data_IF_281185123805
#
_entry.id   IF_281185123805
#
_cell.length_a   1.000
_cell.length_b   1.000
_cell.length_c   1.000
_cell.angle_alpha   90.00
_cell.angle_beta   90.00
_cell.angle_gamma   90.00
#
_symmetry.space_group_name_H-M   'P 1'
#
loop_
_entity.id
_entity.type
_entity.pdbx_description
1 polymer ?
#
# COMPACT_ATOMS: atom_id res chain seq x y z
N UNK A 1 -16.01 -15.39 -0.23
CA UNK A 1 -16.25 -14.12 -0.50
C UNK A 1 -17.38 -12.66 -0.18
N UNK A 2 -18.58 -13.32 -0.65
CA UNK A 2 -20.01 -12.55 -0.54
C UNK A 2 -20.47 -12.76 1.19
N UNK A 3 -19.88 -13.67 1.68
CA UNK A 3 -20.67 -13.72 2.87
C UNK A 3 -19.74 -12.54 4.11
N UNK A 4 -18.07 -12.33 3.73
CA UNK A 4 -17.14 -11.74 4.64
C UNK A 4 -17.66 -10.18 4.49
N UNK A 5 -18.22 -10.20 2.93
CA UNK A 5 -17.61 -8.72 2.28
C UNK A 5 -19.18 -8.17 3.26
N UNK A 6 -20.64 -8.76 3.39
CA UNK A 6 -21.27 -8.34 3.79
C UNK A 6 -21.72 -8.42 5.65
N UNK A 7 -20.55 -9.15 6.14
CA UNK A 7 -20.27 -9.03 7.67
C UNK A 7 -19.85 -7.77 8.18
N UNK A 8 -18.59 -7.36 7.37
CA UNK A 8 -17.45 -6.78 7.53
C UNK A 8 -16.55 -5.52 6.84
N UNK A 9 -17.67 -5.91 5.46
CA UNK A 9 -17.09 -5.20 4.36
C UNK A 9 -15.58 -5.75 4.07
N UNK A 10 -14.84 -6.44 4.20
CA UNK A 10 -13.66 -6.72 4.01
C UNK A 10 -13.55 -8.62 3.15
N UNK A 11 -12.89 -8.79 2.67
CA UNK A 11 -12.99 -10.20 1.50
C UNK A 11 -12.03 -10.45 1.12
N UNK A 12 -11.41 -11.86 0.82
CA UNK A 12 -10.22 -12.40 0.13
C UNK A 12 -10.84 -13.09 -1.50
N UNK A 13 -10.17 -13.05 -2.45
CA UNK A 13 -10.34 -14.26 -3.84
C UNK A 13 -8.71 -14.65 -4.28
N UNK A 14 -9.05 -15.63 -5.33
CA UNK A 14 -8.18 -15.90 -5.63
C UNK A 14 -7.74 -14.95 -7.08
N UNK A 15 -6.68 -13.85 -7.31
CA UNK A 15 -7.10 -13.82 -8.36
C UNK A 15 -6.26 -13.97 -9.65
N UNK A 16 -5.30 -14.94 -9.45
CA UNK A 16 -4.86 -15.94 -10.09
C UNK A 16 -3.70 -17.26 -9.62
N UNK A 17 -3.87 -18.46 -10.31
CA UNK A 17 -2.49 -19.31 -9.58
C UNK A 17 -1.30 -18.89 -8.87
N UNK A 18 -1.23 -19.26 -7.59
CA UNK A 18 -0.80 -18.98 -6.60
C UNK A 18 -0.50 -17.10 -6.12
N UNK A 19 -1.87 -16.25 -6.58
CA UNK A 19 -2.24 -14.80 -5.48
C UNK A 19 -3.07 -14.60 -5.54
N UNK A 20 -3.61 -14.68 -4.15
CA UNK A 20 -3.83 -14.39 -3.89
C UNK A 20 -4.48 -12.82 -3.50
N UNK A 21 -6.03 -12.23 -3.66
CA UNK A 21 -6.12 -10.72 -3.06
C UNK A 21 -6.47 -10.49 -1.52
N UNK A 22 -6.73 -10.30 -0.62
CA UNK A 22 -7.03 -9.34 0.34
C UNK A 22 -7.10 -8.04 0.84
N UNK A 23 -8.61 -7.46 0.58
CA UNK A 23 -9.32 -6.32 1.03
C UNK A 23 -10.01 -6.20 2.24
N UNK A 24 -8.85 -5.74 3.01
CA UNK A 24 -9.22 -5.04 4.12
C UNK A 24 -10.43 -3.87 4.33
N UNK A 25 -11.36 -3.79 5.47
CA UNK A 25 -11.97 -2.74 5.95
C UNK A 25 -11.25 -1.67 6.78
N UNK A 26 -10.22 -1.06 6.68
CA UNK A 26 -9.49 0.37 6.80
C UNK A 26 -10.57 1.29 8.24
N UNK A 27 -11.65 0.50 8.12
CA UNK A 27 -12.09 1.73 8.71
C UNK A 27 -12.41 1.26 9.96
N UNK A 28 -12.43 0.28 10.45
CA UNK A 28 -11.86 -0.84 11.52
C UNK A 28 -10.56 -0.02 12.11
N UNK A 29 -9.67 0.51 11.70
CA UNK A 29 -8.26 0.91 12.46
C UNK A 29 -8.78 2.40 12.40
N UNK A 30 -9.64 2.94 11.76
CA UNK A 30 -9.94 4.59 11.56
C UNK A 30 -9.80 5.28 13.07
N UNK A 31 -8.95 6.05 13.82
CA UNK A 31 -8.88 6.94 14.93
C UNK A 31 -10.40 8.37 14.55
N UNK A 32 -11.62 8.30 13.50
CA UNK A 32 -12.55 9.14 13.56
C UNK A 32 -13.77 8.61 13.14
N UNK A 33 -13.48 7.12 13.72
CA UNK A 33 -14.74 6.02 13.57
C UNK A 33 -15.21 5.76 15.03
N UNK A 34 -15.77 6.68 15.70
CA UNK A 34 -16.47 6.89 17.09
C UNK A 34 -17.36 5.67 17.29
N UNK A 35 -17.37 4.87 16.51
CA UNK A 35 -17.61 3.34 17.20
C UNK A 35 -17.19 2.97 17.33
N UNK A 36 -15.88 2.67 17.48
CA UNK A 36 -14.85 2.08 18.27
C UNK A 36 -14.32 2.36 19.30
N UNK A 37 -15.42 3.57 20.25
CA UNK A 37 -15.49 4.31 21.34
C UNK A 37 -16.10 2.94 22.14
N UNK A 38 -17.00 2.24 21.51
CA UNK A 38 -17.76 1.23 22.26
C UNK A 38 -16.82 -0.09 22.35
N UNK A 39 -15.98 -0.82 21.37
CA UNK A 39 -15.03 -1.56 21.54
C UNK A 39 -13.98 -1.09 20.45
N UNK A 40 -13.09 -0.97 20.33
CA UNK A 40 -11.99 -1.12 19.53
C UNK A 40 -10.50 -2.15 19.51
N UNK A 41 -11.54 -3.48 20.08
CA UNK A 41 -10.71 -4.90 20.33
C UNK A 41 -10.84 -5.48 18.96
N UNK A 42 -10.15 -5.73 17.84
CA UNK A 42 -10.03 -6.31 16.51
C UNK A 42 -11.46 -6.25 15.78
N UNK A 43 -11.77 -4.93 15.45
CA UNK A 43 -13.68 -5.01 15.35
C UNK A 43 -13.70 -5.82 14.12
N UNK A 44 -15.21 -6.57 13.92
CA UNK A 44 -15.64 -7.82 13.46
C UNK A 44 -14.13 -9.13 12.98
N UNK A 45 -13.43 -9.24 13.77
CA UNK A 45 -12.29 -10.38 14.10
C UNK A 45 -11.58 -10.15 12.82
N UNK A 46 -11.59 -8.53 12.23
CA UNK A 46 -10.19 -8.78 11.11
C UNK A 46 -8.89 -8.93 10.90
N UNK A 47 -8.23 -8.97 12.00
CA UNK A 47 -6.84 -9.39 12.14
C UNK A 47 -6.81 -10.66 12.16
N UNK A 48 -7.95 -10.85 13.26
CA UNK A 48 -7.72 -12.71 13.57
C UNK A 48 -8.03 -13.04 12.22
N UNK A 49 -9.04 -13.03 11.27
CA UNK A 49 -9.43 -13.41 9.91
C UNK A 49 -8.11 -13.01 8.47
N UNK A 50 -7.08 -11.88 9.03
CA UNK A 50 -6.42 -11.61 8.05
C UNK A 50 -5.35 -12.43 8.59
N UNK A 51 -5.22 -13.25 9.64
CA UNK A 51 -3.63 -14.29 10.08
C UNK A 51 -4.51 -15.57 9.69
N UNK A 52 -5.69 -15.83 9.47
CA UNK A 52 -5.97 -16.96 9.23
C UNK A 52 -6.08 -17.19 7.23
N UNK A 53 -6.11 -16.12 6.49
CA UNK A 53 -5.86 -15.77 5.32
C UNK A 53 -4.19 -15.97 5.11
N UNK A 54 -3.41 -15.44 5.68
CA UNK A 54 -2.31 -15.26 5.52
C UNK A 54 -1.41 -16.60 5.50
N UNK A 55 -1.64 -17.58 6.96
CA UNK A 55 -1.33 -18.48 7.49
C UNK A 55 -1.53 -20.06 6.60
N UNK A 56 -2.83 -19.75 5.68
CA UNK A 56 -3.80 -20.56 4.84
C UNK A 56 -2.89 -20.87 3.23
N UNK A 57 -2.89 -19.32 2.89
CA UNK A 57 -1.95 -19.21 1.98
C UNK A 57 -0.66 -19.56 1.75
N UNK A 58 0.19 -19.07 3.24
CA UNK A 58 1.81 -19.45 3.86
C UNK A 58 1.57 -21.43 3.51
N UNK A 59 0.67 -21.60 3.84
CA UNK A 59 0.33 -23.36 4.29
C UNK A 59 0.61 -23.76 2.27
N UNK A 60 -0.46 -23.18 1.31
CA UNK A 60 -0.67 -23.42 -0.07
C UNK A 60 0.61 -23.01 -0.47
N UNK A 61 1.66 -21.92 -0.53
CA UNK A 61 2.72 -21.51 -1.27
C UNK A 61 2.43 -20.47 -2.08
N UNK A 62 1.14 -19.68 -2.01
CA UNK A 62 0.85 -18.57 -2.30
C UNK A 62 0.75 -17.38 -2.01
N UNK A 63 1.40 -16.55 -2.45
CA UNK A 63 1.30 -14.79 -2.78
C UNK A 63 0.35 -14.31 -2.37
N UNK A 64 0.49 -13.18 -1.51
CA UNK A 64 -0.56 -12.42 -1.02
C UNK A 64 -0.14 -10.57 -1.08
N UNK A 65 -1.14 -10.45 -2.21
CA UNK A 65 -1.31 -9.20 -1.47
C UNK A 65 -2.78 -8.57 -1.06
N UNK A 66 -2.15 -7.26 -0.25
CA UNK A 66 -3.43 -7.02 0.45
C UNK A 66 -3.70 -4.99 -0.19
N UNK A 67 -5.31 -5.18 0.12
CA UNK A 67 -5.91 -4.01 -0.41
C UNK A 67 -6.27 -2.98 0.38
N UNK A 68 -6.45 -1.72 0.70
CA UNK A 68 -6.74 -0.86 1.94
C UNK A 68 -7.21 0.14 1.36
N UNK A 69 -7.82 1.14 2.35
CA UNK A 69 -8.09 2.77 2.02
C UNK A 69 -7.18 3.23 2.70
N UNK A 70 -7.11 3.37 4.18
CA UNK A 70 -6.68 4.24 5.06
C UNK A 70 -5.09 3.79 5.47
N UNK A 71 -3.91 3.71 5.08
CA UNK A 71 -2.46 3.00 5.01
C UNK A 71 -2.47 2.96 7.13
N UNK A 72 -1.46 1.87 7.43
CA UNK A 72 -1.28 1.54 8.66
C UNK A 72 -0.50 2.19 9.21
N UNK A 73 0.45 2.86 8.68
CA UNK A 73 1.38 3.87 9.56
C UNK A 73 0.96 4.74 9.95
N UNK A 74 -0.12 5.84 9.35
CA UNK A 74 -0.25 7.30 9.48
C UNK A 74 -1.31 7.37 10.75
N UNK A 75 -1.21 8.03 11.56
CA UNK A 75 -1.77 8.74 12.96
C UNK A 75 -3.43 8.66 12.87
N UNK A 76 -3.85 8.30 11.22
CA UNK A 76 -5.48 7.91 11.34
C UNK A 76 -6.06 6.46 11.69
N UNK A 77 -5.15 5.62 11.77
CA UNK A 77 -5.35 4.09 12.18
C UNK A 77 -4.70 3.96 13.81
N UNK A 78 -5.79 3.59 15.00
CA UNK A 78 -5.44 3.57 16.26
C UNK A 78 -3.69 2.72 16.27
N UNK A 79 -2.94 3.33 16.78
CA UNK A 79 -1.72 2.56 17.55
C UNK A 79 -2.22 1.02 17.57
N UNK A 80 -3.18 0.61 18.65
CA UNK A 80 -2.70 -0.78 18.48
C UNK A 80 -3.23 -1.62 17.61
N UNK A 81 -4.38 -0.80 16.70
CA UNK A 81 -4.41 -1.80 15.66
C UNK A 81 -3.37 -1.82 14.25
N UNK A 82 -2.66 -0.83 14.45
CA UNK A 82 -1.32 -0.72 13.60
C UNK A 82 -0.27 -1.42 13.62
N UNK A 83 0.26 -1.09 15.08
CA UNK A 83 1.12 -2.26 15.69
C UNK A 83 1.04 -3.73 15.55
N UNK A 84 -0.28 -4.50 15.46
CA UNK A 84 -0.84 -5.93 15.36
C UNK A 84 -0.73 -5.57 13.92
N UNK A 85 -0.82 -5.42 13.41
CA UNK A 85 -0.85 -5.25 11.80
C UNK A 85 0.30 -5.44 11.23
N UNK A 86 1.42 -4.22 12.22
CA UNK A 86 2.76 -4.51 11.30
C UNK A 86 3.45 -5.77 11.97
N UNK A 87 3.00 -6.35 13.26
CA UNK A 87 3.67 -7.62 13.42
C UNK A 87 2.98 -8.81 12.90
N UNK A 88 1.26 -8.98 12.28
CA UNK A 88 1.36 -9.56 11.40
C UNK A 88 2.20 -9.41 10.03
N UNK A 89 2.16 -8.14 9.21
CA UNK A 89 3.18 -8.05 8.60
C UNK A 89 4.78 -8.61 8.35
N UNK A 90 5.52 -8.19 9.57
CA UNK A 90 6.66 -9.19 9.92
C UNK A 90 6.45 -10.88 10.26
N UNK A 91 5.59 -11.24 10.52
CA UNK A 91 5.58 -12.54 10.52
C UNK A 91 5.38 -13.57 8.99
N UNK A 92 4.78 -12.37 8.54
CA UNK A 92 3.87 -13.06 7.05
C UNK A 92 4.79 -12.41 5.57
N UNK A 93 5.99 -11.63 6.14
CA UNK A 93 7.10 -11.11 5.00
C UNK A 93 7.44 -11.86 3.88
N UNK A 94 7.44 -12.84 4.13
CA UNK A 94 7.60 -14.07 2.78
C UNK A 94 6.04 -14.30 2.15
N UNK A 95 5.26 -13.99 2.28
CA UNK A 95 3.45 -14.35 1.91
C UNK A 95 3.16 -13.10 1.28
N UNK A 96 2.97 -12.36 2.17
CA UNK A 96 2.51 -10.54 1.25
C UNK A 96 3.69 -10.20 0.64
N UNK A 97 3.10 -10.05 -0.39
CA UNK A 97 4.36 -9.01 -1.74
C UNK A 97 4.06 -7.97 -2.19
N UNK A 98 2.76 -7.36 -1.81
CA UNK A 98 2.56 -6.24 -2.10
C UNK A 98 1.65 -5.91 -1.38
N UNK A 99 1.25 -4.18 -0.80
CA UNK A 99 0.36 -3.81 -0.11
C UNK A 99 -0.21 -2.50 -0.93
N UNK A 100 -1.48 -1.85 -0.99
CA UNK A 100 -1.77 -1.05 -1.79
C UNK A 100 -2.72 -0.26 -0.95
N UNK A 101 -2.87 1.07 -0.73
CA UNK A 101 -3.07 1.92 0.07
C UNK A 101 -3.99 3.17 -0.52
N UNK A 102 -4.76 4.36 -0.22
CA UNK A 102 -4.84 5.84 -0.65
C UNK A 102 -4.74 6.05 0.63
N UNK A 103 -6.39 6.82 0.93
CA UNK A 103 -6.47 8.08 1.38
C UNK A 103 -5.70 8.98 2.07
N UNK A 104 -4.52 8.84 2.02
CA UNK A 104 -3.49 10.41 2.16
C UNK A 104 -3.78 11.19 0.79
N UNK A 105 -4.37 10.95 -0.35
CA UNK A 105 -4.30 11.24 -1.41
C UNK A 105 -3.17 11.72 -2.00
N UNK A 106 -1.84 11.91 -1.57
CA UNK A 106 -0.41 12.16 -1.83
C UNK A 106 -0.21 10.91 -2.70
N UNK A 107 0.97 10.87 -3.49
CA UNK A 107 2.18 10.07 -4.17
C UNK A 107 3.03 9.27 -2.92
N UNK A 108 3.07 8.76 -1.87
CA UNK A 108 3.94 8.30 -1.03
C UNK A 108 4.15 6.82 -1.01
N UNK A 109 5.18 6.16 -0.25
CA UNK A 109 5.26 4.94 0.31
C UNK A 109 5.42 4.90 1.57
N UNK A 110 5.22 3.90 2.59
CA UNK A 110 5.54 3.34 3.88
C UNK A 110 6.66 1.89 3.94
N UNK A 111 7.44 2.21 4.79
CA UNK A 111 8.31 0.92 4.61
C UNK A 111 7.68 -0.07 6.06
N UNK A 112 7.98 -1.03 6.28
CA UNK A 112 7.81 -1.84 7.22
C UNK A 112 9.31 -2.30 7.48
N UNK A 113 10.02 -2.79 8.98
CA UNK A 113 11.31 -2.61 9.28
C UNK A 113 10.84 -4.12 10.36
N UNK A 114 12.08 -4.43 10.57
CA UNK A 114 11.70 -5.86 11.68
C UNK A 114 12.13 -4.97 12.56
N UNK A 115 10.48 -5.76 13.69
CA UNK A 115 11.03 -5.11 14.97
C UNK A 115 12.51 -5.83 15.78
N UNK A 116 13.06 -6.35 15.69
CA UNK A 116 14.21 -7.15 16.23
C UNK A 116 15.77 -6.25 15.06
N UNK A 117 15.64 -5.43 13.87
CA UNK A 117 16.35 -5.37 13.01
C UNK A 117 15.82 -3.73 12.25
N UNK A 118 15.56 -2.66 13.29
CA UNK A 118 14.81 -1.99 12.14
C UNK A 118 16.04 -1.04 11.46
N UNK A 119 17.11 -1.72 10.98
CA UNK A 119 17.60 -1.74 9.70
C UNK A 119 16.91 -2.29 8.44
N UNK A 120 16.30 -2.86 8.84
CA UNK A 120 16.12 -4.25 7.73
C UNK A 120 15.00 -3.91 7.17
N UNK A 121 14.63 -3.74 6.28
CA UNK A 121 13.16 -3.46 5.88
C UNK A 121 12.42 -4.42 4.99
N UNK A 122 11.42 -4.97 5.03
CA UNK A 122 10.86 -6.53 5.32
C UNK A 122 9.69 -6.20 4.21
N UNK A 123 9.04 -5.04 4.05
CA UNK A 123 7.86 -4.68 3.28
C UNK A 123 7.78 -3.36 2.86
N UNK A 124 6.98 -3.07 1.94
CA UNK A 124 7.01 -1.65 1.56
C UNK A 124 4.74 -1.54 1.09
N UNK A 125 3.95 -0.67 1.78
CA UNK A 125 2.99 -0.23 1.29
C UNK A 125 3.26 1.16 0.50
N UNK A 126 2.43 0.86 -1.10
CA UNK A 126 2.34 2.07 -1.98
C UNK A 126 1.13 2.72 -1.90
N UNK A 127 1.29 3.99 -1.73
CA UNK A 127 0.30 5.48 -1.01
C UNK A 127 -0.41 5.58 -2.50
N UNK A 128 -1.67 5.05 -3.50
CA UNK A 128 -1.44 5.96 -4.62
C UNK A 128 -2.85 7.17 -4.25
N UNK A 129 -1.77 8.20 -5.48
CA UNK A 129 -2.10 9.44 -5.56
C UNK A 129 -3.83 9.50 -5.90
N UNK A 130 -4.79 10.37 -5.42
CA UNK A 130 -6.03 10.60 -6.13
C UNK A 130 -6.18 10.95 -7.05
N UNK A 131 -7.25 10.81 -7.58
CA UNK A 131 -7.98 10.81 -8.80
C UNK A 131 -8.99 12.61 -8.55
N UNK A 132 -9.54 12.83 -7.11
CA UNK A 132 -9.55 13.99 -6.98
C UNK A 132 -9.18 14.82 -6.31
N UNK A 133 -9.04 16.24 -6.95
CA UNK A 133 -8.09 17.46 -6.43
C UNK A 133 -7.70 17.62 -5.18
N UNK A 134 -8.72 17.37 -4.18
CA UNK A 134 -8.46 17.74 -2.78
C UNK A 134 -7.40 16.68 -2.27
N UNK A 135 -6.43 17.20 -2.00
CA UNK A 135 -6.06 18.50 -1.52
C UNK A 135 -4.48 17.99 -2.12
N UNK A 136 -4.38 17.43 -3.23
CA UNK A 136 -2.89 16.63 -3.78
C UNK A 136 -2.63 17.52 -5.24
N UNK A 137 -3.29 18.18 -6.10
CA UNK A 137 -3.24 18.95 -7.05
C UNK A 137 -3.70 18.18 -8.16
N UNK A 138 -2.76 17.93 -9.30
CA UNK A 138 -3.92 17.30 -10.40
C UNK A 138 -4.19 15.83 -9.98
N UNK A 139 -5.48 15.55 -10.41
CA UNK A 139 -6.01 14.91 -10.79
C UNK A 139 -5.19 13.45 -11.64
N UNK A 140 -4.88 12.61 -10.24
CA UNK A 140 -3.88 11.54 -10.74
C UNK A 140 -4.21 10.07 -10.55
N UNK A 141 -3.91 8.85 -11.12
CA UNK A 141 -3.93 7.22 -10.77
C UNK A 141 -2.21 6.63 -11.31
N UNK A 142 -2.54 5.65 -10.57
CA UNK A 142 -1.39 4.44 -10.76
C UNK A 142 -1.23 3.44 -11.62
N UNK A 143 -0.50 2.65 -12.15
CA UNK A 143 -0.65 1.79 -12.43
C UNK A 143 0.34 1.12 -12.21
N UNK A 144 0.64 -0.38 -11.71
CA UNK A 144 1.75 -1.10 -11.10
C UNK A 144 2.05 -2.32 -12.30
N UNK A 145 3.49 -2.53 -12.66
CA UNK A 145 3.75 -3.79 -12.92
C UNK A 145 4.57 -4.34 -12.00
N UNK A 146 3.62 -5.54 -11.65
CA UNK A 146 3.74 -6.73 -11.26
C UNK A 146 4.40 -7.86 -11.88
N UNK A 147 5.16 -8.90 -10.94
CA UNK A 147 5.98 -10.19 -11.74
C UNK A 147 4.59 -11.31 -12.14
N UNK A 148 4.74 -11.28 -13.10
CA UNK A 148 3.60 -11.73 -13.98
C UNK A 148 3.33 -13.35 -13.82
N UNK A 149 1.83 -13.81 -14.03
CA UNK A 149 1.33 -15.21 -14.11
C UNK A 149 2.47 -16.06 -14.55
N UNK A 150 2.91 -16.93 -14.09
CA UNK A 150 3.39 -17.94 -14.07
C UNK A 150 4.20 -18.61 -12.81
N UNK A 151 4.65 -20.21 -13.46
CA UNK A 151 5.15 -20.79 -12.47
C UNK A 151 6.16 -20.48 -11.16
N UNK A 152 6.14 -20.29 -9.88
CA UNK A 152 6.61 -19.82 -8.82
C UNK A 152 7.51 -18.24 -9.10
N UNK A 153 5.90 -17.62 -10.10
CA UNK A 153 6.23 -15.98 -9.61
C UNK A 153 6.26 -15.46 -8.10
N UNK A 154 7.21 -14.72 -8.12
CA UNK A 154 7.30 -13.26 -7.14
C UNK A 154 6.19 -12.90 -6.48
N UNK A 155 5.19 -11.86 -7.72
CA UNK A 155 4.62 -11.45 -7.04
C UNK A 155 4.70 -10.27 -6.61
N UNK A 156 6.06 -9.69 -6.73
CA UNK A 156 6.54 -8.62 -6.35
C UNK A 156 6.35 -7.03 -7.59
N UNK A 157 6.12 -6.30 -6.97
CA UNK A 157 5.97 -4.67 -8.00
C UNK A 157 7.23 -4.85 -8.12
N UNK A 158 7.40 -4.83 -9.54
CA UNK A 158 8.73 -4.55 -10.57
C UNK A 158 8.82 -3.19 -10.75
N UNK A 159 7.60 -2.24 -10.74
CA UNK A 159 8.20 -1.01 -11.01
C UNK A 159 6.57 -0.26 -11.07
N UNK A 160 6.28 1.23 -10.69
CA UNK A 160 5.03 1.54 -11.16
C UNK A 160 5.18 3.35 -12.26
N UNK A 161 3.72 3.57 -12.17
CA UNK A 161 3.91 4.77 -12.90
C UNK A 161 2.79 5.08 -12.70
N UNK A 162 3.23 7.16 -12.51
CA UNK A 162 2.18 7.56 -12.38
C UNK A 162 1.74 8.68 -13.44
N UNK A 163 0.11 8.60 -13.70
CA UNK A 163 -0.72 9.19 -14.92
C UNK A 163 -1.03 10.67 -13.99
N UNK A 164 -1.28 11.75 -14.66
CA UNK A 164 -1.58 13.18 -14.46
C UNK A 164 -2.80 14.12 -15.44
N UNK A 165 -3.43 14.22 -15.04
CA UNK A 165 -4.38 15.42 -16.03
C UNK A 165 -3.65 16.12 -15.77
N UNK A 166 -3.41 17.07 -16.35
CA UNK A 166 -2.42 19.12 -16.09
C UNK A 166 -4.25 20.00 -16.24
N UNK A 167 -4.46 20.27 -14.95
CA UNK A 167 -6.14 20.79 -14.80
C UNK A 167 -5.59 22.53 -15.42
N UNK A 168 -4.25 22.94 -15.29
CA UNK A 168 -4.42 24.25 -16.29
C UNK A 168 -3.92 23.77 -17.64
N UNK A 169 -3.63 22.89 -18.28
CA UNK A 169 -3.83 22.70 -19.25
C UNK A 169 -5.36 22.52 -20.28
N UNK A 170 -6.23 21.86 -19.57
CA UNK A 170 -7.64 21.17 -19.67
C UNK A 170 -8.02 22.41 -19.84
N UNK A 171 -7.99 23.21 -18.36
CA UNK A 171 -9.18 24.26 -18.21
C UNK A 171 -8.78 25.29 -19.36
N UNK A 172 -7.73 25.60 -19.73
CA UNK A 172 -7.16 26.78 -21.12
C UNK A 172 -7.97 26.18 -21.97
N UNK A 173 -8.56 24.75 -22.15
CA UNK A 173 -8.83 24.50 -23.25
C UNK A 173 -10.51 23.71 -22.99
N UNK A 174 -11.47 24.62 -22.41
CA UNK A 174 -12.44 23.44 -22.52
C UNK A 174 -13.63 22.70 -23.43
N UNK A 175 -13.40 23.09 -24.17
CA UNK A 175 -13.39 22.38 -25.29
C UNK A 175 -12.81 20.81 -25.71
N UNK A 176 -11.75 21.08 -25.25
CA UNK A 176 -11.06 19.16 -25.61
C UNK A 176 -11.10 18.64 -24.97
N UNK A 177 -11.02 17.54 -25.15
CA UNK A 177 -10.85 16.22 -23.75
C UNK A 177 -9.52 16.59 -22.95
N UNK A 178 -9.71 16.21 -22.19
CA UNK A 178 -8.66 16.23 -21.06
C UNK A 178 -7.65 15.19 -21.49
N UNK A 179 -6.46 15.47 -21.46
CA UNK A 179 -5.51 14.51 -21.75
C UNK A 179 -4.62 14.26 -20.68
N UNK A 180 -4.59 12.84 -20.20
CA UNK A 180 -4.00 11.83 -19.32
C UNK A 180 -2.45 11.64 -19.86
N UNK A 181 -1.47 12.23 -18.79
CA UNK A 181 -0.24 12.05 -19.16
C UNK A 181 0.73 10.98 -18.42
N UNK A 182 1.44 10.14 -18.72
CA UNK A 182 2.47 9.65 -17.80
C UNK A 182 3.26 10.88 -17.15
N UNK A 183 3.90 11.39 -15.94
CA UNK A 183 4.64 11.79 -15.25
C UNK A 183 5.63 11.47 -14.37
N UNK A 184 5.70 10.27 -14.16
CA UNK A 184 7.00 9.49 -14.21
C UNK A 184 7.03 7.78 -13.78
N UNK A 185 7.71 6.86 -13.97
CA UNK A 185 8.17 5.83 -13.72
C UNK A 185 9.04 5.60 -12.63
N UNK A 186 8.80 4.86 -11.24
CA UNK A 186 9.93 5.10 -9.93
C UNK A 186 10.91 4.51 -10.23
N UNK A 187 11.08 3.32 -11.38
CA UNK A 187 12.72 3.06 -11.68
C UNK A 187 13.49 4.08 -12.13
N UNK A 188 12.60 4.78 -13.50
CA UNK A 188 13.29 5.69 -13.79
C UNK A 188 13.73 7.11 -13.29
N UNK A 189 12.70 7.86 -12.59
CA UNK A 189 12.80 9.05 -11.74
C UNK A 189 14.23 8.60 -10.66
N UNK A 190 14.36 7.24 -9.50
CA UNK A 190 14.91 7.26 -8.45
C UNK A 190 15.85 5.99 -8.44
N UNK A 191 15.57 5.72 -10.09
CA UNK A 191 16.99 5.18 -10.47
C UNK A 191 17.96 3.74 -9.73
N UNK A 192 16.38 3.03 -9.64
CA UNK A 192 15.97 1.82 -8.26
C UNK A 192 15.98 0.86 -9.12
N UNK A 193 16.86 -0.70 -9.44
CA UNK A 193 16.83 -1.87 -9.99
C UNK A 193 15.08 -2.38 -9.81
N UNK A 194 14.57 -2.30 -8.71
CA UNK A 194 13.18 -2.84 -8.23
C UNK A 194 12.63 -1.84 -7.33
N UNK A 195 11.17 -2.30 -7.61
CA UNK A 195 10.27 -1.07 -6.23
C UNK A 195 10.41 -1.94 -5.43
N UNK A 196 10.58 -2.61 -4.33
CA UNK A 196 10.53 -3.47 -3.27
C UNK A 196 11.30 -2.96 -1.90
N UNK A 197 10.80 -3.67 -1.00
CA UNK A 197 11.50 -3.38 0.19
C UNK A 197 12.50 -2.74 0.57
N UNK A 198 13.51 -4.14 -0.61
CA UNK A 198 14.92 -4.27 -0.21
C UNK A 198 15.82 -3.22 -0.90
N UNK A 199 14.95 -3.02 -1.74
CA UNK A 199 15.68 -1.15 -2.98
C UNK A 199 15.27 -0.33 -2.38
N UNK A 200 14.09 0.52 -2.08
CA UNK A 200 13.17 1.17 -1.13
C UNK A 200 14.26 1.59 0.13
N UNK A 201 14.68 0.11 0.98
CA UNK A 201 15.26 0.54 1.97
C UNK A 201 16.77 0.83 1.81
N UNK A 202 17.34 0.75 0.70
CA UNK A 202 18.49 1.25 0.17
C UNK A 202 18.95 2.54 0.07
N UNK A 203 18.12 2.81 -0.95
CA UNK A 203 18.01 4.18 -1.34
C UNK A 203 17.59 5.66 -0.32
N UNK A 204 16.39 4.94 0.73
CA UNK A 204 16.27 5.85 1.44
C UNK A 204 17.61 6.26 2.93
N UNK A 205 18.31 4.95 2.75
CA UNK A 205 19.43 5.02 3.63
C UNK A 205 20.52 6.32 2.62
N UNK A 206 21.11 5.57 1.53
CA UNK A 206 21.58 6.95 0.75
C UNK A 206 21.17 8.18 0.72
N UNK A 207 19.88 8.39 0.79
CA UNK A 207 19.22 9.82 0.55
C UNK A 207 19.41 10.50 1.61
N UNK A 208 19.40 9.47 2.88
CA UNK A 208 19.53 10.38 4.33
C UNK A 208 20.80 11.34 4.35
N UNK A 209 21.65 10.44 3.60
CA UNK A 209 23.14 11.16 3.23
C UNK A 209 23.47 12.44 2.37
N UNK A 210 22.66 12.74 1.82
CA UNK A 210 22.31 13.55 0.40
C UNK A 210 21.25 14.65 0.60
N UNK A 211 21.76 16.07 0.60
CA UNK A 211 20.54 16.76 0.71
C UNK A 211 20.14 17.23 -0.51
N UNK A 212 19.15 16.49 -1.02
CA UNK A 212 18.29 16.66 -2.21
C UNK A 212 16.98 16.72 -1.90
N UNK A 213 16.01 17.97 -1.85
CA UNK A 213 15.03 17.61 -1.01
C UNK A 213 14.00 16.42 -2.03
N UNK A 214 13.91 15.39 -2.07
CA UNK A 214 12.61 14.56 -2.22
C UNK A 214 11.52 15.10 -1.66
N UNK A 215 10.92 15.27 -2.10
CA UNK A 215 9.42 15.66 -1.21
C UNK A 215 9.03 14.58 -0.40
N UNK A 216 8.55 14.73 0.81
CA UNK A 216 9.02 14.23 1.49
C UNK A 216 8.32 12.43 2.00
N UNK A 217 9.07 11.46 1.46
CA UNK A 217 9.71 9.85 2.03
C UNK A 217 8.66 10.53 3.45
N UNK A 218 7.38 10.24 4.10
CA UNK A 218 7.82 10.53 5.76
C UNK A 218 7.99 9.53 6.14
N UNK A 219 9.13 9.13 6.97
CA UNK A 219 8.88 8.15 8.15
C UNK A 219 8.18 8.37 8.88
N UNK A 220 7.16 7.22 8.63
CA UNK A 220 6.59 6.42 10.22
C UNK A 220 7.12 5.79 10.91
N UNK A 221 6.82 5.99 12.36
CA UNK A 221 7.07 4.80 13.58
C UNK A 221 8.20 4.48 13.78
N UNK A 222 8.89 5.23 15.17
CA UNK A 222 9.72 5.27 15.93
C UNK A 222 8.62 4.91 17.15
#
# INVERSE_FOLDING_TARGET
TAITLKRGGFYATKAFPGLKIVSLNMNYCNSLNWWLLLNSTDPADELLWLVEQLQESEIQGEKVHIIGHIPPGIGDCLQVWSENYHRIISRFEDTVRGQFFGHTHMDELELFYDPTDPKRAMGVAYLAPSVTTFNSGHPAFRVYTIDGNYPNSTWMVLDHETYIMNLTEANASPEAQPVWKAEYSAKSAYGMALVAAAGVGQDSQEDAGRRRPLRPLLPVLQ
#
